data_IF_189741149300
#
_entry.id   IF_189741149300
#
_cell.length_a   1.000
_cell.length_b   1.000
_cell.length_c   1.000
_cell.angle_alpha   90.00
_cell.angle_beta   90.00
_cell.angle_gamma   90.00
#
_symmetry.space_group_name_H-M   'P 1'
#
loop_
_entity.id
_entity.type
_entity.pdbx_description
1 polymer ?
#
# COMPACT_ATOMS: atom_id res chain seq x y z
N UNK A 1 9.34 -9.49 -27.65
CA UNK A 1 8.15 -9.78 -27.30
C UNK A 1 8.10 -10.14 -25.93
N UNK A 2 7.78 -9.00 -25.12
CA UNK A 2 7.82 -8.92 -23.67
C UNK A 2 6.41 -10.07 -23.13
N UNK A 3 6.99 -10.65 -22.56
CA UNK A 3 5.80 -11.46 -21.57
C UNK A 3 4.90 -10.81 -20.65
N UNK A 4 4.14 -10.61 -20.59
CA UNK A 4 3.31 -10.21 -19.31
C UNK A 4 3.54 -11.09 -18.47
N UNK A 5 4.07 -10.61 -17.60
CA UNK A 5 4.37 -11.70 -16.28
C UNK A 5 2.46 -12.07 -15.71
N UNK A 6 1.67 -12.62 -15.97
CA UNK A 6 0.62 -12.89 -14.85
C UNK A 6 0.88 -13.39 -13.67
N UNK A 7 0.21 -13.02 -12.63
CA UNK A 7 0.37 -13.64 -11.50
C UNK A 7 -0.76 -14.09 -10.67
N UNK A 8 -0.77 -15.23 -10.82
CA UNK A 8 -1.74 -16.51 -10.21
C UNK A 8 -1.39 -16.95 -8.56
N UNK A 9 -2.21 -15.96 -7.90
CA UNK A 9 -2.09 -16.52 -6.15
C UNK A 9 -3.02 -18.08 -6.30
N UNK A 10 -2.41 -19.07 -6.59
CA UNK A 10 -3.00 -20.05 -6.11
C UNK A 10 -3.05 -20.51 -4.68
N UNK A 11 -2.43 -20.13 -3.72
CA UNK A 11 -2.89 -20.24 -2.68
C UNK A 11 -3.41 -19.56 -1.77
N UNK A 12 -4.69 -20.17 -1.14
CA UNK A 12 -5.35 -19.00 -0.66
C UNK A 12 -5.05 -18.77 0.96
N UNK A 13 -3.77 -19.28 1.79
CA UNK A 13 -3.40 -19.56 2.79
C UNK A 13 -2.75 -18.25 2.75
N UNK A 14 -2.11 -17.44 1.57
CA UNK A 14 -0.77 -16.29 1.94
C UNK A 14 -1.63 -14.79 2.34
N UNK A 15 -1.42 -14.65 3.30
CA UNK A 15 -1.18 -13.38 3.87
C UNK A 15 -0.39 -12.07 4.12
N UNK A 16 0.89 -12.50 3.61
CA UNK A 16 2.00 -11.04 2.91
C UNK A 16 2.30 -11.43 1.89
N UNK A 17 2.34 -10.27 1.08
CA UNK A 17 2.58 -10.04 0.11
C UNK A 17 4.16 -9.63 0.45
N UNK A 18 5.33 -10.12 -0.33
CA UNK A 18 6.58 -9.42 -0.07
C UNK A 18 7.31 -8.73 -1.86
N UNK A 19 7.20 -7.53 -2.22
CA UNK A 19 7.91 -6.99 -3.30
C UNK A 19 8.99 -6.71 -3.29
N UNK A 20 9.54 -7.23 -4.43
CA UNK A 20 11.28 -7.66 -4.84
C UNK A 20 11.17 -6.42 -5.99
N UNK A 21 10.50 -6.15 -6.66
CA UNK A 21 10.48 -5.35 -7.50
C UNK A 21 11.52 -4.05 -7.84
N UNK A 22 12.50 -4.54 -8.34
CA UNK A 22 13.12 -3.17 -8.38
C UNK A 22 12.89 -2.27 -9.68
N UNK A 23 13.93 -1.63 -10.45
CA UNK A 23 13.14 0.00 -11.07
C UNK A 23 12.11 -0.59 -12.32
N UNK A 24 11.90 -1.85 -13.24
CA UNK A 24 11.48 -2.14 -14.32
C UNK A 24 9.57 -2.28 -13.98
N UNK A 25 8.98 -1.41 -13.91
CA UNK A 25 7.50 -1.69 -14.09
C UNK A 25 7.01 -1.61 -15.11
N UNK A 26 6.67 -2.66 -16.18
CA UNK A 26 5.79 -3.07 -16.82
C UNK A 26 4.60 -2.83 -17.35
N UNK A 27 3.49 -3.18 -15.97
CA UNK A 27 2.18 -3.77 -15.80
C UNK A 27 1.78 -2.39 -15.53
N UNK A 28 0.47 -1.89 -15.59
CA UNK A 28 -0.44 -1.13 -15.03
C UNK A 28 -0.45 -1.32 -13.55
N UNK A 29 -0.40 -0.36 -12.22
CA UNK A 29 -0.80 -0.68 -11.22
C UNK A 29 -2.16 -1.14 -10.65
N UNK A 30 -2.99 -0.56 -11.98
CA UNK A 30 -4.73 -1.21 -11.51
C UNK A 30 -4.86 -2.71 -11.74
N UNK A 31 -3.72 -3.28 -12.89
CA UNK A 31 -3.78 -4.34 -12.88
C UNK A 31 -3.26 -5.37 -11.46
N UNK A 32 -2.16 -4.90 -11.09
CA UNK A 32 -1.32 -5.07 -9.78
C UNK A 32 -2.47 -5.40 -8.90
N UNK A 33 -3.30 -4.70 -8.24
CA UNK A 33 -3.93 -4.23 -7.52
C UNK A 33 -5.44 -5.00 -7.63
N UNK A 34 -5.75 -5.06 -9.03
CA UNK A 34 -6.99 -6.22 -9.18
C UNK A 34 -6.64 -7.78 -8.80
N UNK A 35 -5.24 -7.98 -9.11
CA UNK A 35 -5.17 -9.42 -8.74
C UNK A 35 -4.14 -9.76 -7.44
N UNK A 36 -4.17 -8.80 -6.14
CA UNK A 36 -4.01 -8.99 -4.78
C UNK A 36 -5.33 -10.05 -4.32
N UNK A 37 -4.86 -10.95 -4.07
CA UNK A 37 -6.14 -12.09 -3.34
C UNK A 37 -6.18 -11.35 -1.84
N UNK A 38 -7.70 -11.70 -1.49
CA UNK A 38 -8.22 -10.92 -0.75
C UNK A 38 -7.56 -11.77 0.76
N UNK A 39 -7.09 -12.67 0.67
CA UNK A 39 -6.62 -12.94 1.55
C UNK A 39 -5.13 -12.63 2.29
N UNK A 40 -4.68 -11.36 1.33
CA UNK A 40 -3.40 -10.60 1.68
C UNK A 40 -3.71 -10.09 2.64
N UNK A 41 -3.31 -9.08 4.10
CA UNK A 41 -3.69 -8.74 4.72
C UNK A 41 -2.38 -7.85 5.01
N UNK A 42 -1.20 -8.30 4.69
CA UNK A 42 0.33 -7.04 4.81
C UNK A 42 0.65 -7.41 3.39
N UNK A 43 1.22 -6.40 3.14
CA UNK A 43 2.45 -5.69 1.95
C UNK A 43 3.73 -5.14 2.49
N UNK A 44 4.69 -5.97 2.11
CA UNK A 44 6.15 -5.62 2.58
C UNK A 44 6.70 -5.43 1.16
N UNK A 45 7.45 -3.99 1.27
CA UNK A 45 8.09 -3.18 0.57
C UNK A 45 9.42 -3.39 0.74
N UNK A 46 10.46 -4.26 -0.21
CA UNK A 46 11.82 -4.03 -0.23
C UNK A 46 12.69 -2.60 -0.82
N UNK A 47 13.99 -2.53 -0.22
CA UNK A 47 14.44 -1.47 -0.79
C UNK A 47 14.90 -1.36 -2.29
N UNK A 48 14.25 -0.20 -3.19
CA UNK A 48 14.21 0.19 -4.58
C UNK A 48 12.80 -0.70 -5.09
N UNK A 49 11.74 -0.77 -3.95
CA UNK A 49 10.58 -1.11 -4.56
C UNK A 49 9.99 -0.01 -5.32
N UNK A 50 9.52 0.13 -6.28
CA UNK A 50 8.63 1.09 -7.24
C UNK A 50 7.05 1.14 -6.71
N UNK A 51 6.96 0.00 -6.02
CA UNK A 51 5.26 0.20 -4.94
C UNK A 51 5.10 1.48 -4.19
N UNK A 52 6.43 1.78 -3.51
CA UNK A 52 6.58 2.46 -2.58
C UNK A 52 6.09 4.40 -2.91
N UNK A 53 6.44 4.78 -4.33
CA UNK A 53 6.52 5.84 -5.12
C UNK A 53 5.39 5.92 -5.38
N UNK A 54 4.51 4.48 -5.67
CA UNK A 54 2.77 4.95 -6.12
C UNK A 54 2.40 4.92 -4.83
N UNK A 55 2.72 4.08 -4.04
CA UNK A 55 2.19 4.56 -2.68
C UNK A 55 2.24 6.00 -2.09
N UNK A 56 3.03 6.35 -2.45
CA UNK A 56 3.33 7.92 -2.13
C UNK A 56 2.52 8.63 -2.57
N UNK A 57 2.17 8.78 -4.14
CA UNK A 57 1.21 8.96 -4.81
C UNK A 57 -0.22 9.59 -4.39
N UNK A 58 -0.78 8.62 -3.66
CA UNK A 58 -2.05 8.69 -2.68
C UNK A 58 -3.21 7.98 -3.00
N UNK A 59 -3.52 7.75 -4.55
CA UNK A 59 -4.46 6.96 -5.15
C UNK A 59 -5.11 5.89 -4.89
N UNK A 60 -3.48 5.31 -4.80
CA UNK A 60 -3.75 3.57 -5.14
C UNK A 60 -4.11 2.88 -3.80
N UNK A 61 -3.04 3.67 -2.62
CA UNK A 61 -3.28 3.23 -1.19
C UNK A 61 -4.68 2.98 -0.69
N UNK A 62 -5.83 3.52 -1.11
CA UNK A 62 -7.10 3.49 -0.30
C UNK A 62 -8.10 2.38 -0.97
N UNK A 63 -7.54 1.76 -2.47
CA UNK A 63 -8.30 0.62 -2.75
C UNK A 63 -7.76 -0.70 -2.30
N UNK A 64 -6.45 -0.16 -1.89
CA UNK A 64 -6.25 -1.76 -0.83
C UNK A 64 -6.70 -1.73 -0.09
N UNK A 65 -7.12 -3.60 0.05
CA UNK A 65 -7.89 -4.05 1.67
C UNK A 65 -6.56 -4.41 2.31
N UNK A 66 -5.21 -3.65 2.64
CA UNK A 66 -3.95 -4.11 2.73
C UNK A 66 -4.13 -3.35 4.59
N UNK A 67 -3.69 -4.47 5.91
CA UNK A 67 -3.50 -3.96 6.99
C UNK A 67 -2.77 -3.35 7.55
N UNK A 68 -1.59 -4.26 7.07
CA UNK A 68 -0.04 -3.59 7.26
C UNK A 68 0.77 -3.67 6.23
N UNK A 69 1.68 -2.46 6.24
CA UNK A 69 2.78 -1.98 5.11
C UNK A 69 3.82 -2.03 5.61
N UNK A 70 4.60 -2.37 5.70
CA UNK A 70 5.94 -3.11 5.68
C UNK A 70 6.91 -2.61 5.33
N UNK A 71 8.17 -1.12 5.07
CA UNK A 71 9.04 -0.32 4.38
C UNK A 71 10.31 -0.57 4.71
N UNK A 72 10.70 -1.18 4.31
CA UNK A 72 12.33 -2.05 4.28
C UNK A 72 13.06 -0.69 3.60
N UNK A 73 13.88 0.27 4.24
CA UNK A 73 14.86 0.92 3.38
C UNK A 73 15.64 1.50 4.18
N UNK A 74 17.07 2.21 3.38
CA UNK A 74 18.11 2.60 4.02
C UNK A 74 18.17 4.00 4.68
N UNK A 75 16.99 5.02 4.44
CA UNK A 75 17.42 6.55 4.70
C UNK A 75 16.00 6.26 5.83
N UNK A 76 15.94 7.40 6.16
CA UNK A 76 14.80 8.24 7.12
C UNK A 76 13.49 8.61 6.26
N UNK A 77 12.38 7.94 6.48
CA UNK A 77 11.25 8.58 6.00
C UNK A 77 10.86 9.67 6.52
N UNK A 78 10.82 10.90 5.69
CA UNK A 78 10.29 12.21 5.74
C UNK A 78 8.76 12.19 6.34
N UNK A 79 8.21 13.15 7.41
CA UNK A 79 7.08 13.85 8.15
C UNK A 79 6.17 13.31 6.01
N UNK A 80 6.60 14.18 5.72
CA UNK A 80 5.80 14.14 4.06
C UNK A 80 5.37 12.78 3.48
N UNK A 81 6.43 11.84 3.54
CA UNK A 81 6.01 10.43 3.53
C UNK A 81 5.07 9.97 4.25
N UNK A 82 5.18 10.01 5.32
CA UNK A 82 4.55 9.46 6.64
C UNK A 82 3.18 9.99 6.46
N UNK A 83 2.69 11.46 6.50
CA UNK A 83 1.33 11.99 6.34
C UNK A 83 1.19 11.36 5.20
N UNK A 84 1.22 11.18 4.02
CA UNK A 84 1.13 10.26 2.69
C UNK A 84 0.81 8.93 3.65
N UNK A 85 0.57 8.00 3.83
CA UNK A 85 0.07 7.09 4.82
C UNK A 85 -0.59 7.16 5.51
N UNK A 86 -0.57 8.16 6.27
CA UNK A 86 -1.86 8.78 6.99
C UNK A 86 -3.20 9.37 6.25
N UNK A 87 -3.05 9.73 5.08
CA UNK A 87 -4.17 10.29 4.53
C UNK A 87 -4.83 9.28 4.06
N UNK A 88 -4.35 8.27 3.96
CA UNK A 88 -4.71 6.80 3.34
C UNK A 88 -5.07 6.14 4.57
N UNK A 89 -5.16 6.59 5.86
CA UNK A 89 -5.69 5.72 6.89
C UNK A 89 -4.70 4.88 7.58
N UNK A 90 -3.48 4.91 7.18
CA UNK A 90 -2.63 3.82 7.95
C UNK A 90 -1.71 4.88 9.28
N UNK A 91 -1.70 4.47 10.39
CA UNK A 91 -0.71 4.50 11.74
C UNK A 91 0.66 4.33 10.87
N UNK A 92 1.40 5.71 11.29
CA UNK A 92 2.96 5.17 11.99
C UNK A 92 3.10 4.57 13.26
N UNK A 93 4.07 3.27 12.83
CA UNK A 93 4.31 2.33 14.63
C UNK A 93 5.69 2.74 14.74
N UNK A 94 6.40 3.38 13.98
CA UNK A 94 7.64 3.12 14.13
C UNK A 94 8.23 2.77 13.18
N UNK A 95 9.82 2.79 13.45
CA UNK A 95 10.75 2.21 12.96
C UNK A 95 11.72 1.34 13.41
N UNK A 96 12.06 -0.35 13.24
CA UNK A 96 12.74 -1.17 13.95
C UNK A 96 14.46 -1.70 12.71
N UNK A 97 15.08 -1.62 13.70
CA UNK A 97 16.76 -1.51 12.82
C UNK A 97 16.69 -3.17 12.52
N UNK A 98 17.27 -3.98 11.57
CA UNK A 98 17.61 -5.08 10.57
C UNK A 98 18.78 -5.17 10.51
N UNK A 99 19.07 -5.96 11.61
CA UNK A 99 20.82 -6.83 11.77
C UNK A 99 21.75 -5.55 12.18
N UNK A 100 23.05 -6.06 11.56
CA UNK A 100 24.08 -4.91 12.32
C UNK A 100 24.13 -3.73 10.45
N UNK A 101 23.33 -3.57 9.90
CA UNK A 101 23.13 -2.63 9.08
C UNK A 101 22.21 -1.45 9.60
N UNK A 102 22.31 -0.68 8.63
CA UNK A 102 21.62 0.96 8.14
C UNK A 102 20.55 0.41 7.92
N UNK A 103 19.47 -0.48 7.31
CA UNK A 103 18.38 -0.91 7.40
C UNK A 103 17.31 -0.52 8.48
N UNK A 104 16.36 0.22 8.50
CA UNK A 104 15.33 0.35 8.55
C UNK A 104 13.93 -0.55 8.40
N UNK A 105 13.00 -0.78 8.83
CA UNK A 105 12.10 -1.05 8.80
C UNK A 105 10.78 -0.79 9.44
N UNK A 106 9.65 0.00 8.43
CA UNK A 106 8.82 1.40 9.07
C UNK A 106 7.83 0.45 8.65
N UNK A 107 7.10 0.42 10.46
CA UNK A 107 5.44 -0.55 9.82
C UNK A 107 4.35 0.71 10.26
N UNK A 108 3.59 0.30 9.36
CA UNK A 108 2.05 1.16 9.03
C UNK A 108 1.01 0.15 9.29
N UNK A 109 -0.08 0.78 10.01
CA UNK A 109 -0.98 -0.31 10.16
C UNK A 109 -2.73 0.65 9.98
N UNK A 110 -3.25 -0.27 9.11
CA UNK A 110 -4.06 0.54 8.54
C UNK A 110 -5.40 0.60 10.37
N UNK A 111 -5.88 2.01 10.59
CA UNK A 111 -6.62 2.49 11.53
C UNK A 111 -7.56 1.54 11.07
N UNK A 112 -8.75 0.66 11.70
CA UNK A 112 -10.26 0.33 11.78
C UNK A 112 -11.11 1.02 11.06
N UNK A 113 -10.64 2.73 11.34
CA UNK A 113 -11.90 3.71 11.72
C UNK A 113 -11.90 4.89 10.51
N UNK A 114 -10.17 4.72 9.61
CA UNK A 114 -10.45 5.37 8.43
C UNK A 114 -11.68 5.29 7.35
N UNK A 115 -12.86 5.77 7.39
CA UNK A 115 -13.74 6.62 5.98
C UNK A 115 -13.03 6.48 4.89
N UNK A 116 -13.79 4.88 4.29
CA UNK A 116 -13.59 5.01 2.81
C UNK A 116 -14.36 6.40 2.06
N UNK A 117 -13.25 6.53 0.83
CA UNK A 117 -13.73 7.28 -0.22
C UNK A 117 -15.07 6.97 -0.82
N UNK A 118 -16.11 7.39 -0.54
CA UNK A 118 -16.92 6.95 -1.47
C UNK A 118 -17.20 7.66 -2.46
N UNK A 119 -17.01 7.36 -3.83
CA UNK A 119 -17.56 7.67 -5.10
C UNK A 119 -18.65 7.73 -5.59
N UNK A 120 -19.19 8.60 -5.55
CA UNK A 120 -20.58 9.28 -5.90
C UNK A 120 -20.10 9.95 -7.22
N UNK A 121 -21.43 9.87 -8.34
CA UNK A 121 -21.41 10.08 -9.57
C UNK A 121 -22.41 11.25 -9.56
N UNK A 122 -21.97 12.47 -9.23
CA UNK A 122 -23.27 13.41 -9.78
C UNK A 122 -23.02 13.61 -11.27
N UNK A 123 -23.96 13.26 -12.04
CA UNK A 123 -23.98 13.46 -13.77
C UNK A 123 -22.91 13.50 -14.30
N UNK A 124 -22.25 13.96 -15.00
CA UNK A 124 -21.01 14.28 -15.32
C UNK A 124 -19.35 14.22 -14.90
N UNK A 125 -19.83 14.25 -13.67
CA UNK A 125 -18.69 14.83 -12.67
C UNK A 125 -18.62 13.37 -11.36
N UNK A 126 -17.03 13.61 -11.21
CA UNK A 126 -16.90 12.25 -10.03
C UNK A 126 -16.83 13.72 -9.00
N UNK A 127 -17.07 13.55 -7.59
CA UNK A 127 -17.01 13.26 -6.39
C UNK A 127 -16.35 12.55 -5.63
N UNK A 128 -15.40 12.98 -4.83
CA UNK A 128 -14.82 12.09 -3.65
C UNK A 128 -16.05 12.74 -2.48
N UNK A 129 -16.22 11.58 -1.70
CA UNK A 129 -17.08 12.45 -0.30
C UNK A 129 -16.38 11.34 0.74
N UNK A 130 -15.96 12.21 1.81
CA UNK A 130 -15.27 11.20 3.32
C UNK A 130 -16.72 11.04 4.20
N UNK A 131 -16.55 10.10 4.51
CA UNK A 131 -17.64 9.59 4.67
C UNK A 131 -17.79 9.23 6.77
N UNK A 132 -17.75 10.04 7.76
CA UNK A 132 -17.28 9.36 9.09
C UNK A 132 -18.77 8.62 9.35
N UNK A 133 -18.45 7.28 9.87
CA UNK A 133 -18.98 6.63 10.42
C UNK A 133 -18.53 6.78 12.12
N UNK A 134 -19.74 6.89 13.09
CA UNK A 134 -19.46 6.96 14.36
C UNK A 134 -20.02 5.13 15.01
N UNK A 135 -19.72 4.74 15.57
CA UNK A 135 -20.18 3.33 16.65
C UNK A 135 -20.51 4.15 17.18
N UNK A 136 -21.96 3.74 17.63
CA UNK A 136 -23.13 3.73 18.44
C UNK A 136 -22.53 2.80 19.59
#
# INVERSE_FOLDING_TARGET
>A
MNELVHYTFQDTKITTLVDHTGFEIHQTIQEFIENIPSTISTIKLKPGSNLLEIFLDHVTLGLLNIKTILIDIHFEMTDLMINSFTRNGYQYHGATFKGATEKRQFTFIQQKNMKLLCKQQDGINWRYTIQQFHLI
#
